data_IF_453037607037
#
_entry.id   IF_453037607037
#
_cell.length_a   1.000
_cell.length_b   1.000
_cell.length_c   1.000
_cell.angle_alpha   90.00
_cell.angle_beta   90.00
_cell.angle_gamma   90.00
#
_symmetry.space_group_name_H-M   'P 1'
#
loop_
_entity.id
_entity.type
_entity.pdbx_description
1 polymer ?
#
# COMPACT_ATOMS: atom_id res chain seq x y z
N UNK A 1 -59.84 38.07 18.63
CA UNK A 1 -58.66 37.63 18.51
C UNK A 1 -58.87 36.10 17.07
N UNK A 2 -58.50 36.67 15.94
CA UNK A 2 -58.31 36.21 14.73
C UNK A 2 -57.63 34.88 14.77
N UNK A 3 -58.34 33.82 14.41
CA UNK A 3 -57.35 32.21 14.16
C UNK A 3 -57.11 32.48 13.04
N UNK A 4 -55.44 32.14 12.52
CA UNK A 4 -55.10 32.25 11.02
C UNK A 4 -55.09 30.80 10.59
N UNK A 5 -55.92 30.82 9.25
CA UNK A 5 -56.22 29.42 8.46
C UNK A 5 -54.93 28.82 8.84
N UNK A 6 -55.42 27.30 8.68
CA UNK A 6 -54.74 26.43 8.83
C UNK A 6 -54.20 25.87 7.36
N UNK A 7 -54.52 26.54 6.55
CA UNK A 7 -54.40 26.13 4.68
C UNK A 7 -53.29 27.03 4.58
N UNK A 8 -52.81 28.26 5.24
CA UNK A 8 -51.87 29.04 4.69
C UNK A 8 -50.37 27.82 5.30
N UNK A 9 -50.35 26.89 6.55
CA UNK A 9 -49.09 26.35 7.17
C UNK A 9 -49.00 24.66 6.16
N UNK A 10 -49.80 24.77 5.61
CA UNK A 10 -49.57 23.44 4.05
C UNK A 10 -48.98 23.86 2.89
N UNK A 11 -49.27 25.05 2.59
CA UNK A 11 -48.67 25.74 1.30
C UNK A 11 -47.16 26.09 1.63
N UNK A 12 -46.75 26.09 2.45
CA UNK A 12 -45.32 26.28 3.02
C UNK A 12 -44.71 25.34 3.12
N UNK A 13 -45.14 24.47 3.65
CA UNK A 13 -44.46 22.91 3.64
C UNK A 13 -44.35 22.23 2.29
N UNK A 14 -45.44 22.57 1.47
CA UNK A 14 -45.33 21.96 0.49
C UNK A 14 -44.33 22.84 -0.66
N UNK A 15 -44.45 24.30 -0.21
CA UNK A 15 -43.10 25.08 -0.90
C UNK A 15 -41.41 24.82 -0.56
N UNK A 16 -41.03 24.46 0.77
CA UNK A 16 -40.11 24.05 1.11
C UNK A 16 -39.41 22.88 0.99
N UNK A 17 -40.70 21.48 0.51
CA UNK A 17 -39.81 20.12 0.56
C UNK A 17 -39.88 20.34 -1.23
N UNK A 18 -40.65 21.49 -2.40
CA UNK A 18 -40.27 21.35 -3.53
C UNK A 18 -39.04 21.88 -3.70
N UNK A 19 -38.51 23.17 -3.06
CA UNK A 19 -36.90 23.61 -3.08
C UNK A 19 -36.30 22.89 -2.13
N UNK A 20 -36.33 22.21 -1.59
CA UNK A 20 -34.88 20.73 -0.83
C UNK A 20 -35.01 20.21 -1.93
N UNK A 21 -36.04 19.44 -2.59
CA UNK A 21 -35.70 18.83 -4.04
C UNK A 21 -35.25 19.15 -5.02
N UNK A 22 -35.13 20.54 -5.47
CA UNK A 22 -34.11 20.81 -6.53
C UNK A 22 -33.02 21.71 -5.77
N UNK A 23 -33.00 22.08 -4.51
CA UNK A 23 -31.46 21.81 -4.01
C UNK A 23 -30.52 21.28 -3.42
N UNK A 24 -30.84 19.83 -3.38
CA UNK A 24 -29.91 18.93 -3.40
C UNK A 24 -29.62 18.02 -4.70
N UNK A 25 -28.21 18.12 -4.82
CA UNK A 25 -27.06 17.61 -5.42
C UNK A 25 -28.23 15.57 -5.16
N UNK A 26 -28.30 15.19 -6.15
CA UNK A 26 -28.07 13.77 -6.07
C UNK A 26 -26.62 13.18 -6.00
N UNK A 27 -26.96 12.59 -4.36
CA UNK A 27 -25.18 12.44 -4.37
C UNK A 27 -25.06 11.22 -5.29
N UNK A 28 -23.99 10.67 -5.78
CA UNK A 28 -23.70 9.61 -6.88
C UNK A 28 -22.33 9.01 -5.65
N UNK A 29 -22.48 7.59 -5.49
CA UNK A 29 -21.83 6.87 -4.72
C UNK A 29 -20.84 6.54 -6.30
N UNK A 30 -19.31 6.41 -5.99
CA UNK A 30 -18.22 6.15 -6.51
C UNK A 30 -18.69 4.59 -6.17
N UNK A 31 -19.09 4.01 -7.73
CA UNK A 31 -18.99 2.53 -7.61
C UNK A 31 -17.76 1.86 -7.23
N UNK A 32 -17.49 0.61 -6.81
CA UNK A 32 -16.34 -0.51 -6.89
C UNK A 32 -15.59 -0.10 -8.16
N UNK A 33 -14.14 -0.18 -8.04
CA UNK A 33 -13.79 -0.43 -9.76
C UNK A 33 -13.82 -2.17 -10.02
N UNK A 34 -13.88 -1.93 -11.47
CA UNK A 34 -14.50 -2.78 -12.15
C UNK A 34 -13.32 -3.60 -13.17
N UNK A 35 -12.75 -4.84 -12.76
CA UNK A 35 -11.58 -5.46 -13.19
C UNK A 35 -11.90 -5.76 -15.08
N UNK A 36 -11.53 -5.28 -16.32
CA UNK A 36 -11.88 -5.44 -17.29
C UNK A 36 -10.64 -6.68 -17.82
N UNK A 37 -11.40 -7.68 -18.42
CA UNK A 37 -10.77 -9.13 -18.58
C UNK A 37 -9.21 -8.42 -19.77
N UNK A 38 -9.54 -8.33 -20.35
CA UNK A 38 -8.77 -7.35 -21.65
C UNK A 38 -7.61 -6.94 -21.69
N UNK A 39 -7.57 -5.95 -20.23
CA UNK A 39 -6.73 -4.76 -20.17
C UNK A 39 -5.73 -5.19 -19.29
N UNK A 40 -5.14 -6.49 -19.73
CA UNK A 40 -3.51 -7.03 -19.26
C UNK A 40 -2.55 -5.91 -19.93
N UNK A 41 -1.91 -5.50 -18.29
CA UNK A 41 -0.73 -4.74 -18.60
C UNK A 41 0.13 -5.04 -19.87
N UNK A 42 0.99 -4.41 -20.32
CA UNK A 42 2.03 -5.01 -21.26
C UNK A 42 2.80 -5.71 -20.66
N UNK A 43 3.74 -6.87 -21.23
CA UNK A 43 4.77 -7.38 -20.75
C UNK A 43 5.70 -7.06 -21.29
N UNK A 44 6.41 -5.43 -21.00
CA UNK A 44 7.42 -5.14 -21.30
C UNK A 44 8.62 -5.63 -20.50
N UNK A 45 9.71 -5.10 -21.30
CA UNK A 45 10.73 -5.52 -20.57
C UNK A 45 11.28 -4.24 -18.97
N UNK A 46 11.48 -4.68 -17.95
CA UNK A 46 11.48 -3.71 -17.03
C UNK A 46 12.12 -2.66 -16.93
N UNK A 47 11.37 -1.16 -17.08
CA UNK A 47 12.66 0.05 -16.97
C UNK A 47 10.61 1.06 -16.58
N UNK A 48 11.38 2.37 -16.40
CA UNK A 48 10.70 3.65 -16.24
C UNK A 48 9.96 3.69 -17.19
N UNK A 49 8.44 4.07 -17.54
CA UNK A 49 7.73 4.38 -18.64
C UNK A 49 7.93 5.86 -18.77
N UNK A 50 8.82 6.51 -18.06
CA UNK A 50 9.56 7.66 -18.79
C UNK A 50 11.45 7.78 -18.20
N UNK A 51 11.82 8.49 -19.06
CA UNK A 51 13.43 8.81 -17.75
C UNK A 51 12.76 9.43 -16.43
N UNK A 52 14.02 8.71 -15.56
CA UNK A 52 14.12 9.24 -14.19
C UNK A 52 14.99 10.03 -13.72
N UNK A 53 15.07 10.57 -12.59
CA UNK A 53 16.34 11.52 -12.12
C UNK A 53 16.57 11.15 -10.67
N UNK A 54 17.27 10.63 -10.34
CA UNK A 54 17.85 10.84 -8.61
C UNK A 54 17.67 11.76 -7.86
N UNK A 55 16.89 12.09 -6.72
CA UNK A 55 17.24 13.76 -6.39
C UNK A 55 17.20 13.88 -4.64
N UNK A 56 18.33 12.89 -4.89
CA UNK A 56 18.78 12.99 -3.36
C UNK A 56 20.06 11.96 -3.06
N UNK A 57 20.99 11.87 -1.91
CA UNK A 57 21.64 10.40 -2.00
C UNK A 57 20.84 9.65 -1.50
N UNK A 58 21.21 7.82 -1.45
CA UNK A 58 21.09 7.37 -1.04
C UNK A 58 21.17 6.96 0.57
N UNK A 59 19.61 6.70 0.85
CA UNK A 59 19.43 6.04 2.66
C UNK A 59 20.31 4.82 2.62
N UNK A 60 19.91 4.41 3.93
CA UNK A 60 20.44 3.17 4.77
C UNK A 60 19.91 3.52 6.20
N UNK A 61 19.23 2.06 6.57
CA UNK A 61 18.62 1.55 7.38
C UNK A 61 19.45 1.95 8.78
N UNK A 62 19.35 2.18 9.80
CA UNK A 62 20.45 2.36 11.26
C UNK A 62 19.52 1.85 12.37
N UNK A 63 20.47 1.61 13.55
CA UNK A 63 19.65 0.97 14.79
C UNK A 63 19.73 2.35 15.45
N UNK A 64 18.29 2.36 16.52
CA UNK A 64 18.05 3.23 17.14
C UNK A 64 19.04 3.29 18.85
N UNK A 65 19.39 4.40 19.01
CA UNK A 65 20.32 4.39 20.29
C UNK A 65 19.31 3.65 21.34
N UNK A 66 20.15 2.86 22.12
CA UNK A 66 19.85 2.29 23.08
C UNK A 66 18.71 1.13 22.75
N UNK A 67 18.57 0.56 21.60
CA UNK A 67 17.80 -0.80 21.07
C UNK A 67 18.83 -2.12 20.62
N UNK A 68 18.05 -2.89 21.52
CA UNK A 68 19.01 -4.40 20.89
C UNK A 68 18.01 -4.73 20.12
N UNK A 69 18.76 -5.01 18.57
CA UNK A 69 18.21 -5.84 17.33
C UNK A 69 18.46 -7.30 17.97
N UNK A 70 19.24 -7.83 18.80
CA UNK A 70 19.29 -9.51 18.34
C UNK A 70 18.34 -9.87 19.68
N UNK A 71 16.92 -9.29 20.07
CA UNK A 71 16.12 -9.62 20.87
C UNK A 71 15.15 -9.68 20.10
N UNK A 72 14.17 -10.61 20.22
CA UNK A 72 12.60 -11.34 19.60
C UNK A 72 11.95 -10.35 20.10
N UNK A 73 11.47 -9.31 19.04
CA UNK A 73 10.22 -8.28 18.78
C UNK A 73 9.26 -8.53 19.75
N UNK A 74 8.77 -7.38 20.12
CA UNK A 74 6.99 -7.88 20.43
C UNK A 74 5.94 -8.08 19.45
N UNK A 75 6.46 -7.84 18.00
CA UNK A 75 5.62 -8.35 17.03
C UNK A 75 5.86 -9.96 16.76
N UNK A 76 7.57 -9.90 16.50
CA UNK A 76 7.04 -11.65 16.44
C UNK A 76 6.85 -12.53 17.51
N UNK A 77 7.28 -11.99 18.55
CA UNK A 77 6.59 -12.83 19.82
C UNK A 77 5.18 -12.81 20.03
N UNK A 78 4.19 -11.69 19.26
CA UNK A 78 2.63 -11.88 19.18
C UNK A 78 1.84 -12.78 18.45
N UNK A 79 3.20 -12.79 17.06
CA UNK A 79 2.98 -14.02 16.04
C UNK A 79 3.58 -15.72 16.27
N UNK A 80 4.14 -15.50 17.51
CA UNK A 80 4.90 -16.78 17.82
C UNK A 80 5.52 -18.06 16.73
N UNK A 81 6.22 -16.92 15.91
CA UNK A 81 7.17 -17.42 14.83
C UNK A 81 8.09 -18.94 15.50
N UNK A 82 8.68 -18.68 16.62
CA UNK A 82 8.94 -19.86 16.98
C UNK A 82 7.86 -21.22 17.15
N UNK A 83 6.94 -21.05 17.27
CA UNK A 83 6.02 -22.08 17.26
C UNK A 83 5.76 -22.42 15.56
N UNK A 84 5.63 -21.35 15.10
CA UNK A 84 4.94 -21.44 13.45
C UNK A 84 6.16 -22.01 12.41
N UNK A 85 7.01 -21.66 12.94
CA UNK A 85 8.34 -22.58 12.10
C UNK A 85 8.39 -24.10 12.74
N UNK A 86 8.19 -24.48 13.63
CA UNK A 86 8.13 -26.11 13.27
C UNK A 86 6.87 -26.75 12.70
N UNK A 87 6.65 -26.08 12.07
CA UNK A 87 5.09 -26.58 11.29
C UNK A 87 6.30 -26.10 9.38
N UNK A 88 6.32 -24.85 9.11
CA UNK A 88 6.89 -24.91 7.60
C UNK A 88 8.01 -23.28 8.27
N UNK A 89 8.84 -22.93 7.32
CA UNK A 89 9.68 -22.00 7.37
C UNK A 89 9.85 -21.59 5.77
N UNK A 90 9.11 -22.10 4.83
CA UNK A 90 8.80 -21.51 3.71
C UNK A 90 9.68 -22.38 3.02
N UNK A 91 10.43 -23.12 2.98
CA UNK A 91 11.11 -24.19 1.89
C UNK A 91 10.47 -24.36 0.78
N UNK A 92 11.21 -24.07 -0.38
CA UNK A 92 10.36 -24.45 -1.88
C UNK A 92 9.80 -22.93 -2.59
N UNK A 93 9.35 -21.84 -1.48
CA UNK A 93 8.33 -21.16 -1.75
C UNK A 93 9.13 -19.77 -2.29
N UNK A 94 9.30 -19.36 -3.77
CA UNK A 94 9.16 -18.01 -4.14
C UNK A 94 8.53 -16.70 -3.82
N UNK A 95 8.96 -15.69 -3.19
CA UNK A 95 8.08 -14.37 -2.82
C UNK A 95 8.63 -13.46 -4.02
N UNK A 96 7.69 -12.68 -4.81
CA UNK A 96 8.18 -11.38 -4.96
C UNK A 96 8.34 -10.14 -4.33
N UNK A 97 9.00 -9.38 -4.31
CA UNK A 97 9.46 -8.57 -3.62
C UNK A 97 9.04 -7.20 -4.02
N UNK A 98 8.08 -6.30 -4.16
CA UNK A 98 8.25 -5.23 -5.42
C UNK A 98 7.72 -3.51 -4.25
N UNK A 99 9.53 -3.33 -4.65
CA UNK A 99 9.34 -2.12 -3.06
C UNK A 99 10.64 -1.39 -4.30
N UNK A 100 11.92 -0.93 -3.29
CA UNK A 100 12.90 0.06 -3.53
C UNK A 100 13.99 -0.98 -4.21
N UNK A 101 14.00 -2.04 -4.57
CA UNK A 101 14.72 -2.69 -4.36
C UNK A 101 15.70 -3.85 -3.03
N UNK A 102 16.65 -4.59 -3.22
CA UNK A 102 16.93 -5.06 -2.21
C UNK A 102 18.42 -5.75 -2.51
N UNK A 103 19.10 -4.82 -0.83
CA UNK A 103 20.86 -5.12 -0.82
C UNK A 103 21.09 -6.77 -0.49
N UNK A 104 21.63 -7.22 -0.78
CA UNK A 104 22.03 -8.92 -1.13
C UNK A 104 22.65 -8.70 0.12
N UNK A 105 23.04 -10.00 1.31
CA UNK A 105 23.68 -9.70 2.08
C UNK A 105 23.79 -11.50 3.19
N UNK A 106 24.34 -11.39 4.41
CA UNK A 106 24.57 -12.54 5.05
C UNK A 106 23.38 -12.95 5.59
N UNK A 107 22.26 -11.85 5.76
CA UNK A 107 20.88 -12.85 5.92
C UNK A 107 20.15 -12.47 4.85
N UNK A 108 20.60 -12.09 3.58
CA UNK A 108 19.53 -12.37 2.56
C UNK A 108 20.43 -12.67 1.35
N UNK A 109 20.87 -14.15 1.57
CA UNK A 109 21.64 -14.86 0.43
C UNK A 109 21.48 -15.08 -0.58
N UNK A 110 19.83 -15.27 -0.89
CA UNK A 110 19.21 -16.11 -1.86
C UNK A 110 18.11 -15.09 -2.67
N UNK A 111 18.59 -13.58 -2.33
CA UNK A 111 17.75 -13.39 -3.34
C UNK A 111 18.56 -12.68 -4.87
N UNK A 112 17.09 -13.07 -5.83
CA UNK A 112 17.19 -12.81 -6.97
C UNK A 112 17.07 -11.69 -8.08
N UNK A 113 17.28 -11.50 -8.84
CA UNK A 113 16.91 -10.15 -9.95
C UNK A 113 16.15 -10.39 -10.10
N UNK A 114 14.75 -8.98 -10.06
CA UNK A 114 13.60 -9.16 -10.41
C UNK A 114 13.24 -8.09 -11.46
N UNK A 115 14.30 -6.91 -11.70
CA UNK A 115 14.04 -5.99 -12.80
C UNK A 115 14.03 -4.97 -11.52
N UNK A 116 14.24 -3.41 -12.41
CA UNK A 116 13.98 -2.15 -11.95
C UNK A 116 13.02 -1.37 -12.82
N UNK A 117 12.07 -0.66 -12.12
CA UNK A 117 10.92 -0.08 -12.96
C UNK A 117 11.02 1.50 -12.60
N UNK A 118 12.43 1.78 -12.03
CA UNK A 118 13.10 3.28 -11.53
C UNK A 118 14.42 3.56 -12.56
N UNK A 119 15.32 2.54 -12.67
CA UNK A 119 16.01 2.78 -12.85
C UNK A 119 16.51 1.87 -14.38
N UNK A 120 17.51 1.17 -14.70
CA UNK A 120 18.03 0.28 -15.77
C UNK A 120 18.48 -1.15 -14.69
N UNK A 121 18.41 -1.23 -13.52
CA UNK A 121 19.12 -1.80 -12.69
C UNK A 121 18.95 -3.78 -12.70
N UNK A 122 19.05 -4.26 -11.91
CA UNK A 122 18.38 -5.45 -12.04
C UNK A 122 17.41 -5.92 -10.60
N UNK A 123 17.45 -5.15 -9.50
CA UNK A 123 16.36 -4.44 -8.55
C UNK A 123 17.35 -5.22 -7.24
N UNK A 124 18.95 -5.32 -7.42
CA UNK A 124 19.70 -5.72 -6.29
C UNK A 124 20.13 -4.67 -5.51
N UNK A 125 19.89 -3.30 -6.18
CA UNK A 125 20.11 -2.10 -5.55
C UNK A 125 19.25 -1.87 -4.73
N UNK A 126 19.21 -0.94 -3.34
CA UNK A 126 18.22 -0.47 -2.39
C UNK A 126 18.95 0.82 -1.86
N UNK A 127 18.29 1.64 -2.65
CA UNK A 127 18.74 3.29 -2.38
C UNK A 127 17.87 4.25 -1.38
N UNK A 128 16.91 3.16 -0.89
CA UNK A 128 16.20 4.00 0.20
C UNK A 128 16.34 2.89 1.56
N UNK A 129 16.96 1.68 1.58
CA UNK A 129 16.88 0.83 2.59
C UNK A 129 15.35 0.32 2.85
N UNK A 130 14.00 0.47 1.96
CA UNK A 130 12.99 0.23 2.57
C UNK A 130 12.98 -1.28 2.12
N UNK A 131 13.23 -1.64 0.79
CA UNK A 131 12.62 -3.44 0.47
C UNK A 131 13.96 -4.16 1.01
N UNK A 132 15.07 -4.04 1.24
CA UNK A 132 15.96 -4.50 2.06
C UNK A 132 15.52 -4.87 3.64
N UNK A 133 15.02 -3.87 4.33
CA UNK A 133 14.04 -4.06 5.33
C UNK A 133 12.87 -4.77 5.20
N UNK A 134 11.71 -5.04 4.08
CA UNK A 134 10.76 -5.91 3.87
C UNK A 134 11.26 -6.83 3.79
N UNK A 135 12.73 -7.00 2.88
CA UNK A 135 12.97 -8.96 2.90
C UNK A 135 13.42 -9.48 3.90
N UNK A 136 14.02 -8.90 4.41
CA UNK A 136 14.64 -9.25 5.74
C UNK A 136 13.13 -9.84 6.73
N UNK A 137 12.36 -8.90 6.75
CA UNK A 137 11.23 -9.50 7.71
C UNK A 137 10.62 -10.58 7.28
N UNK A 138 10.29 -10.91 5.65
CA UNK A 138 9.67 -11.85 4.71
C UNK A 138 10.59 -13.19 4.81
N UNK A 139 12.05 -13.14 4.59
CA UNK A 139 13.14 -14.30 4.55
C UNK A 139 14.27 -13.85 4.69
N UNK A 140 14.92 -13.14 5.78
CA UNK A 140 15.75 -13.12 6.55
C UNK A 140 16.23 -13.47 7.93
#
# INVERSE_FOLDING_TARGET
MKRAPARRRWGWLAAVLIAASWMCPLASAINKPEVSAGAAPPNGAPGPVQPMEKNGDCGSSGVIPGTDPSVATPNQRMMDLSATWRSSRGDGQLVAVLDTGVRPGPRLPGVQPGGDYVESTDGLTDCDGHGTLVAGLIAG
#
